data_IF_732146239290
#
_entry.id   IF_732146239290
#
_cell.length_a   1.000
_cell.length_b   1.000
_cell.length_c   1.000
_cell.angle_alpha   90.00
_cell.angle_beta   90.00
_cell.angle_gamma   90.00
#
_symmetry.space_group_name_H-M   'P 1'
#
loop_
_entity.id
_entity.type
_entity.pdbx_description
1 polymer ?
#
# COMPACT_ATOMS: atom_id res chain seq x y z
N UNK A 1 8.76 -0.75 -39.95
CA UNK A 1 7.89 -0.86 -38.98
C UNK A 1 8.18 -1.45 -37.47
N UNK A 2 8.45 -1.77 -36.72
CA UNK A 2 9.57 -2.47 -35.21
C UNK A 2 7.77 -2.65 -34.63
N UNK A 3 7.27 -4.18 -34.40
CA UNK A 3 6.31 -4.46 -33.60
C UNK A 3 6.76 -4.38 -32.12
N UNK A 4 6.64 -4.18 -31.32
CA UNK A 4 7.31 -4.56 -30.50
C UNK A 4 6.10 -4.96 -29.77
N UNK A 5 5.66 -6.43 -29.29
CA UNK A 5 5.16 -7.01 -28.86
C UNK A 5 5.30 -7.10 -27.53
N UNK A 6 4.45 -5.96 -26.46
CA UNK A 6 4.52 -5.68 -25.40
C UNK A 6 4.12 -7.31 -24.77
N UNK A 7 5.05 -7.89 -23.92
CA UNK A 7 4.92 -9.29 -23.42
C UNK A 7 3.98 -8.41 -21.85
N UNK A 8 2.83 -8.83 -22.02
CA UNK A 8 1.97 -8.42 -20.94
C UNK A 8 1.79 -9.60 -20.59
N UNK A 9 3.06 -9.84 -19.11
CA UNK A 9 3.33 -10.90 -18.12
C UNK A 9 2.05 -10.17 -17.23
N UNK A 10 1.24 -11.51 -17.05
CA UNK A 10 0.43 -11.14 -15.88
C UNK A 10 0.67 -11.00 -14.59
N UNK A 11 0.70 -9.97 -14.29
CA UNK A 11 1.00 -9.16 -12.97
C UNK A 11 0.37 -10.29 -11.91
N UNK A 12 1.17 -10.87 -11.08
CA UNK A 12 1.06 -12.20 -10.44
C UNK A 12 0.35 -11.88 -9.39
N UNK A 13 -0.90 -11.48 -8.77
CA UNK A 13 -1.90 -10.59 -8.02
C UNK A 13 -1.78 -12.09 -6.93
N UNK A 14 -0.83 -11.82 -5.62
CA UNK A 14 -1.64 -12.71 -4.59
C UNK A 14 -2.40 -12.21 -3.61
N UNK A 15 -3.48 -12.65 -3.48
CA UNK A 15 -4.19 -11.69 -2.35
C UNK A 15 -4.22 -11.89 -0.74
N UNK A 16 -2.97 -13.03 -0.58
CA UNK A 16 -2.59 -12.84 1.29
C UNK A 16 -1.47 -11.80 1.44
N UNK A 17 -1.25 -11.15 -0.06
CA UNK A 17 -0.07 -9.91 0.21
C UNK A 17 -0.89 -8.14 0.75
N UNK A 18 -0.25 -7.87 1.33
CA UNK A 18 -1.24 -6.62 2.60
C UNK A 18 -0.24 -5.37 2.61
N UNK A 19 -0.72 -4.24 2.02
CA UNK A 19 0.50 -3.23 1.63
C UNK A 19 -0.37 -1.73 2.39
N UNK A 20 0.36 -1.04 2.88
CA UNK A 20 0.31 -0.08 3.62
C UNK A 20 1.15 0.96 3.25
N UNK A 21 0.34 2.09 2.81
CA UNK A 21 1.08 3.85 2.52
C UNK A 21 0.65 4.63 2.88
N UNK A 22 1.66 5.28 3.90
CA UNK A 22 1.37 6.47 4.82
C UNK A 22 1.25 8.02 3.74
N UNK A 23 0.07 8.47 3.75
CA UNK A 23 0.35 9.43 3.03
C UNK A 23 0.11 10.52 3.23
N UNK A 24 -0.26 10.96 4.78
CA UNK A 24 0.11 12.12 5.80
C UNK A 24 -0.29 11.95 6.86
N UNK A 25 0.01 12.81 7.96
CA UNK A 25 -0.59 12.93 9.59
C UNK A 25 -1.38 14.74 9.36
N UNK A 26 -2.78 14.78 9.28
CA UNK A 26 -3.56 15.47 9.28
C UNK A 26 -3.57 16.49 10.48
N UNK A 27 -3.75 17.37 10.69
CA UNK A 27 -3.78 18.54 11.95
C UNK A 27 -4.35 18.25 12.72
N UNK A 28 -5.41 17.53 12.91
CA UNK A 28 -6.01 16.74 14.19
C UNK A 28 -4.94 15.27 14.50
N UNK A 29 -3.81 15.02 14.16
CA UNK A 29 -3.01 13.81 14.66
C UNK A 29 -3.70 12.69 14.18
N UNK A 30 -4.14 12.74 13.32
CA UNK A 30 -4.82 11.43 12.84
C UNK A 30 -3.59 11.06 11.55
N UNK A 31 -3.65 9.54 11.22
CA UNK A 31 -2.86 8.75 9.69
C UNK A 31 -3.52 8.57 9.07
N UNK A 32 -3.53 9.86 7.55
CA UNK A 32 -4.20 8.95 6.87
C UNK A 32 -3.62 8.16 5.94
N UNK A 33 -3.64 7.19 5.30
CA UNK A 33 -3.27 5.96 4.92
C UNK A 33 -4.02 4.97 3.79
N UNK A 34 -3.02 4.70 2.40
CA UNK A 34 -4.22 3.81 1.51
C UNK A 34 -3.38 2.36 2.14
N UNK A 35 -4.58 1.37 1.94
CA UNK A 35 -4.28 -0.01 2.09
C UNK A 35 -4.79 -1.08 0.64
N UNK A 36 -4.10 -1.74 0.59
CA UNK A 36 -4.12 -2.64 -0.75
C UNK A 36 -3.93 -4.29 -0.46
N UNK A 37 -5.03 -4.67 -1.22
CA UNK A 37 -4.29 -6.50 -0.84
C UNK A 37 -4.08 -6.80 -2.44
N UNK A 38 -3.04 -8.10 -2.70
CA UNK A 38 -2.83 -8.12 -3.56
C UNK A 38 -1.93 -7.33 -4.63
N UNK A 39 -2.71 -5.85 -4.89
CA UNK A 39 -2.05 -5.00 -5.45
C UNK A 39 -1.79 -3.45 -4.88
N UNK A 40 -0.77 -2.97 -4.99
CA UNK A 40 -0.87 -1.58 -4.41
C UNK A 40 -1.44 -0.46 -5.27
N UNK A 41 -2.35 -0.79 -6.08
CA UNK A 41 -3.19 0.17 -7.43
C UNK A 41 -4.43 0.13 -6.98
N UNK A 42 -4.96 -0.77 -6.28
CA UNK A 42 -6.45 -1.41 -5.90
C UNK A 42 -6.37 -1.09 -4.21
N UNK A 43 -6.14 0.04 -3.83
CA UNK A 43 -6.71 0.23 -2.42
C UNK A 43 -7.84 1.06 -1.79
N UNK A 44 -7.68 1.09 -0.57
CA UNK A 44 -8.91 1.74 0.31
C UNK A 44 -8.41 2.97 0.68
N UNK A 45 -8.76 4.22 0.95
CA UNK A 45 -8.06 5.68 1.76
C UNK A 45 -8.48 5.00 3.37
N UNK A 46 -7.95 5.27 3.93
CA UNK A 46 -8.38 5.12 5.48
C UNK A 46 -7.95 6.05 6.47
N UNK A 47 -7.93 6.77 7.88
CA UNK A 47 -8.21 7.35 8.31
C UNK A 47 -8.03 6.62 9.79
N UNK A 48 -7.07 6.41 10.50
CA UNK A 48 -7.00 6.22 12.25
C UNK A 48 -6.01 7.33 13.19
N UNK A 49 -6.03 7.14 14.43
CA UNK A 49 -5.18 7.64 15.33
C UNK A 49 -4.10 7.06 15.05
N UNK A 50 -2.76 7.04 15.53
CA UNK A 50 -1.96 6.77 15.45
C UNK A 50 -1.86 5.22 15.99
N UNK A 51 -2.56 4.63 17.16
CA UNK A 51 -2.35 3.80 17.80
C UNK A 51 -3.04 2.65 17.97
N UNK A 52 -4.16 3.12 17.17
CA UNK A 52 -5.09 2.15 16.18
C UNK A 52 -4.35 2.10 14.92
N UNK A 53 -3.34 2.99 14.08
CA UNK A 53 -3.08 2.78 13.15
C UNK A 53 -1.48 1.47 12.55
N UNK A 54 -1.14 1.65 14.44
CA UNK A 54 -0.19 0.83 14.26
C UNK A 54 -0.39 -0.79 14.69
N UNK A 55 -1.51 -0.84 15.30
CA UNK A 55 -2.37 -2.11 15.59
C UNK A 55 -2.98 -2.59 14.43
N UNK A 56 -3.58 -2.00 13.46
CA UNK A 56 -3.76 -2.20 11.82
C UNK A 56 -2.54 -3.02 11.13
N UNK A 57 -1.34 -2.56 11.28
CA UNK A 57 -0.88 -2.65 10.38
C UNK A 57 -0.36 -3.96 11.18
N UNK A 58 0.02 -4.47 12.59
CA UNK A 58 0.75 -5.83 13.04
C UNK A 58 -1.10 -6.60 12.93
N UNK A 59 -1.90 -6.22 12.65
CA UNK A 59 -3.23 -7.35 12.73
C UNK A 59 -3.01 -7.55 11.08
N UNK A 60 -2.86 -6.86 10.11
CA UNK A 60 -2.90 -7.02 8.78
C UNK A 60 -1.72 -7.77 8.51
N UNK A 61 -0.41 -7.41 8.98
CA UNK A 61 0.82 -7.90 8.63
C UNK A 61 1.03 -7.04 7.34
N UNK A 62 1.27 -6.10 7.28
CA UNK A 62 0.76 -5.52 5.78
C UNK A 62 2.46 -4.82 5.78
N UNK A 63 3.20 -5.02 4.73
CA UNK A 63 4.14 -4.29 3.70
C UNK A 63 4.19 -3.05 3.54
N UNK A 64 4.81 -2.05 4.39
CA UNK A 64 4.86 -0.77 4.21
C UNK A 64 5.64 0.03 2.63
N UNK A 65 4.67 0.61 2.41
CA UNK A 65 5.26 1.39 1.06
C UNK A 65 5.60 3.16 1.31
N UNK A 66 6.70 3.62 0.73
CA UNK A 66 6.96 4.88 0.74
C UNK A 66 5.95 5.54 0.09
N UNK A 67 5.54 6.83 -0.20
CA UNK A 67 5.19 7.81 -0.91
C UNK A 67 4.87 7.67 -2.97
N UNK A 68 5.87 6.50 -3.35
CA UNK A 68 5.71 6.06 -4.66
C UNK A 68 5.53 4.77 -4.92
N UNK A 69 5.18 4.08 -3.45
CA UNK A 69 5.16 2.98 -3.79
C UNK A 69 5.77 1.71 -3.66
N UNK A 70 7.00 2.12 -3.13
CA UNK A 70 8.03 1.14 -3.11
C UNK A 70 8.25 0.69 -1.69
N UNK A 71 8.94 -0.55 -1.62
CA UNK A 71 9.41 -1.08 -0.28
C UNK A 71 10.06 0.27 0.80
N UNK A 72 9.39 0.40 1.61
CA UNK A 72 10.45 1.13 2.86
C UNK A 72 11.31 -0.07 3.26
N UNK A 73 12.97 0.28 2.66
CA UNK A 73 13.67 -0.61 3.30
C UNK A 73 14.08 0.12 4.91
N UNK A 74 14.26 -0.50 5.88
CA UNK A 74 14.83 -0.13 7.41
C UNK A 74 15.93 0.07 7.23
#
# INVERSE_FOLDING_TARGET
MRNQSVVEQPIAIDPSDRFVKVTRINPQGFVEFEFAIGTPELCVELMLPPTAFEEFCLAQKASRLDAFGNFVRH
#
